data_IF_897003768471
#
_entry.id   IF_897003768471
#
_cell.length_a   1.000
_cell.length_b   1.000
_cell.length_c   1.000
_cell.angle_alpha   90.00
_cell.angle_beta   90.00
_cell.angle_gamma   90.00
#
_symmetry.space_group_name_H-M   'P 1'
#
loop_
_entity.id
_entity.type
_entity.pdbx_description
1 polymer ?
#
# COMPACT_ATOMS: atom_id res chain seq x y z
N UNK A 1 -3.66 21.59 -5.11
CA UNK A 1 -2.73 21.83 -4.46
C UNK A 1 -2.95 22.56 -3.24
N UNK A 2 -2.37 21.54 -2.00
CA UNK A 2 -3.04 21.90 -0.60
C UNK A 2 -3.05 22.94 -0.02
N UNK A 3 -4.36 24.17 0.96
CA UNK A 3 -4.06 25.20 1.03
C UNK A 3 -3.13 25.05 2.52
N UNK A 4 -1.71 25.44 2.56
CA UNK A 4 -1.06 25.47 3.48
C UNK A 4 -1.03 25.88 5.16
N UNK A 5 -1.75 27.00 5.01
CA UNK A 5 -2.51 28.00 6.09
C UNK A 5 -3.75 27.43 6.60
N UNK A 6 -4.63 26.75 5.84
CA UNK A 6 -5.74 26.07 6.27
C UNK A 6 -5.23 24.94 7.22
N UNK A 7 -4.20 24.20 6.69
CA UNK A 7 -3.12 23.17 7.41
C UNK A 7 -3.01 23.63 8.81
N UNK A 8 -2.04 24.61 8.83
CA UNK A 8 -1.20 24.91 10.21
C UNK A 8 -2.48 25.37 10.64
N UNK A 9 -3.91 25.74 10.51
CA UNK A 9 -4.47 26.66 11.09
C UNK A 9 -5.30 25.44 12.18
N UNK A 10 -5.75 23.82 11.62
CA UNK A 10 -6.06 22.62 11.50
C UNK A 10 -5.16 22.32 12.52
N UNK A 11 -3.41 22.28 12.31
CA UNK A 11 -2.81 21.62 13.19
C UNK A 11 -2.25 22.43 14.41
N UNK A 12 -2.57 23.56 14.56
CA UNK A 12 -3.00 24.60 15.74
C UNK A 12 -4.23 24.51 16.43
N UNK A 13 -5.06 24.21 16.11
CA UNK A 13 -6.24 23.53 17.05
C UNK A 13 -5.98 22.23 17.71
N UNK A 14 -5.31 20.87 16.96
CA UNK A 14 -5.46 19.82 17.66
C UNK A 14 -4.56 20.11 18.73
N UNK A 15 -3.33 20.91 18.45
CA UNK A 15 -2.05 20.90 19.63
C UNK A 15 -2.82 21.71 20.49
N UNK A 16 -3.84 23.28 20.74
CA UNK A 16 -4.95 23.18 21.63
C UNK A 16 -5.46 22.73 22.33
N UNK A 17 -6.21 21.44 21.77
CA UNK A 17 -7.34 20.62 22.40
C UNK A 17 -5.84 19.19 23.21
N UNK A 18 -5.11 18.91 22.43
CA UNK A 18 -3.87 18.17 23.81
C UNK A 18 -3.65 18.81 24.55
N UNK A 19 -3.60 20.13 24.42
CA UNK A 19 -2.75 20.11 26.05
C UNK A 19 -3.42 20.28 27.02
N UNK A 20 -5.13 20.09 26.74
CA UNK A 20 -6.24 19.93 28.04
C UNK A 20 -6.91 18.90 27.76
N UNK A 21 -6.32 17.97 27.18
CA UNK A 21 -7.61 16.31 26.89
C UNK A 21 -6.63 15.78 28.00
N UNK A 22 -7.82 14.88 28.49
CA UNK A 22 -7.18 14.28 29.71
C UNK A 22 -7.67 12.54 28.86
N UNK A 23 -8.85 12.64 28.41
CA UNK A 23 -9.33 11.40 28.07
C UNK A 23 -8.17 10.63 27.03
N UNK A 24 -7.97 9.51 27.53
CA UNK A 24 -6.94 8.57 26.56
C UNK A 24 -7.06 8.45 25.14
N UNK A 25 -8.54 7.65 25.00
CA UNK A 25 -8.87 7.40 23.77
C UNK A 25 -8.75 8.50 22.75
N UNK A 26 -8.83 9.37 23.51
CA UNK A 26 -9.20 10.71 22.55
C UNK A 26 -7.85 11.87 21.94
N UNK A 27 -6.85 11.34 23.16
CA UNK A 27 -5.74 12.05 23.11
C UNK A 27 -4.90 11.22 22.05
N UNK A 28 -5.12 10.07 22.16
CA UNK A 28 -4.24 9.08 21.15
C UNK A 28 -4.67 9.26 19.57
N UNK A 29 -6.21 9.56 19.34
CA UNK A 29 -7.04 10.43 18.12
C UNK A 29 -6.31 11.48 17.51
N UNK A 30 -5.85 12.35 18.57
CA UNK A 30 -5.62 13.27 18.51
C UNK A 30 -4.10 13.89 18.19
N UNK A 31 -3.33 12.94 18.55
CA UNK A 31 -1.62 12.03 18.32
C UNK A 31 -1.94 11.94 17.36
N UNK A 32 -2.82 11.00 16.12
CA UNK A 32 -2.23 10.26 15.52
C UNK A 32 -2.66 11.64 14.21
N UNK A 33 -3.89 12.18 14.46
CA UNK A 33 -4.43 13.15 13.41
C UNK A 33 -3.35 14.18 13.68
N UNK A 34 -3.01 14.51 14.53
CA UNK A 34 -1.47 15.74 14.39
C UNK A 34 -0.78 15.29 13.70
N UNK A 35 -0.32 13.90 13.57
CA UNK A 35 1.33 13.08 12.80
C UNK A 35 0.60 13.35 10.85
N UNK A 36 -0.44 13.29 10.62
CA UNK A 36 -0.89 13.52 9.58
C UNK A 36 -0.96 14.81 9.29
N UNK A 37 -1.83 15.71 9.81
CA UNK A 37 -1.41 17.06 9.30
C UNK A 37 0.23 17.90 9.40
N UNK A 38 0.92 16.92 10.10
CA UNK A 38 2.12 17.68 10.44
C UNK A 38 2.93 16.92 9.07
N UNK A 39 2.69 15.85 8.54
CA UNK A 39 3.39 15.29 7.48
C UNK A 39 2.43 15.72 6.10
N UNK A 40 1.07 16.48 5.91
CA UNK A 40 0.83 17.20 4.65
C UNK A 40 1.38 18.39 4.59
N UNK A 41 2.08 19.17 5.47
CA UNK A 41 2.23 20.28 5.76
C UNK A 41 3.44 20.52 5.31
N UNK A 42 4.55 19.67 5.52
CA UNK A 42 5.98 19.01 5.20
C UNK A 42 5.79 18.64 3.64
N UNK A 43 5.01 18.01 3.31
CA UNK A 43 4.86 17.61 1.64
C UNK A 43 4.43 18.86 0.99
N UNK A 44 4.00 19.77 1.55
CA UNK A 44 3.36 21.23 0.65
C UNK A 44 5.04 21.86 0.95
N UNK A 45 5.83 21.52 1.13
CA UNK A 45 7.23 22.36 1.48
C UNK A 45 8.20 21.72 0.71
N UNK A 46 8.22 22.39 -0.74
CA UNK A 46 8.79 22.27 -2.35
C UNK A 46 10.22 22.46 -1.75
N UNK A 47 11.32 21.67 -2.19
CA UNK A 47 12.23 22.05 -2.74
C UNK A 47 12.41 22.23 -3.96
N UNK A 48 12.91 23.66 -4.17
CA UNK A 48 12.08 24.57 -5.76
C UNK A 48 13.48 24.22 -6.39
N UNK A 49 14.34 23.04 -5.66
CA UNK A 49 15.76 23.38 -6.61
C UNK A 49 16.33 21.74 -6.38
N UNK A 50 15.72 21.12 -7.25
CA UNK A 50 16.39 19.73 -8.08
C UNK A 50 17.86 19.52 -7.36
N UNK A 51 18.89 20.08 -8.09
CA UNK A 51 20.32 20.01 -7.40
C UNK A 51 20.51 19.32 -6.07
N UNK A 52 19.57 21.06 -5.40
CA UNK A 52 19.79 20.73 -3.58
C UNK A 52 18.49 19.77 -3.43
N UNK A 53 18.03 18.89 -3.76
CA UNK A 53 17.42 17.89 -3.66
C UNK A 53 18.19 16.45 -3.97
N UNK A 54 19.01 16.54 -5.11
CA UNK A 54 19.71 15.31 -5.11
C UNK A 54 21.16 15.31 -4.06
N UNK A 55 21.68 16.44 -3.87
CA UNK A 55 22.37 16.45 -2.75
C UNK A 55 21.91 16.51 -1.20
N UNK A 56 21.04 16.58 -1.04
CA UNK A 56 20.11 16.24 0.06
C UNK A 56 19.74 14.86 0.27
N UNK A 57 19.39 14.19 -0.72
CA UNK A 57 19.18 12.54 -0.74
C UNK A 57 20.32 11.90 -0.35
N UNK A 58 21.48 12.39 -1.68
CA UNK A 58 22.62 11.98 -1.38
C UNK A 58 23.43 12.11 0.20
N UNK A 59 23.23 13.20 0.45
CA UNK A 59 23.62 12.95 2.12
C UNK A 59 22.57 12.38 3.12
N UNK A 60 21.31 12.44 2.85
CA UNK A 60 20.28 11.57 3.35
C UNK A 60 20.85 9.96 3.26
N UNK A 61 21.52 9.48 2.60
CA UNK A 61 22.16 7.92 2.17
C UNK A 61 23.37 7.90 3.30
N UNK A 62 24.24 9.12 3.34
CA UNK A 62 25.33 9.19 4.01
C UNK A 62 24.75 9.72 5.77
N UNK A 63 24.40 8.40 6.23
CA UNK A 63 24.58 9.19 7.79
C UNK A 63 24.15 10.50 8.75
N UNK A 64 23.24 11.43 7.81
CA UNK A 64 23.01 12.73 8.39
C UNK A 64 21.83 12.78 8.86
N UNK A 65 21.54 12.07 10.16
CA UNK A 65 20.49 12.51 10.80
C UNK A 65 19.49 14.34 10.64
N UNK A 66 18.89 14.72 9.57
CA UNK A 66 18.44 16.01 9.84
C UNK A 66 17.40 16.28 10.72
N UNK A 67 18.07 16.94 11.79
CA UNK A 67 17.21 17.13 13.19
C UNK A 67 15.48 17.35 12.71
N UNK A 68 14.55 16.57 12.85
CA UNK A 68 13.87 17.19 11.83
C UNK A 68 12.79 17.57 13.18
N UNK A 69 12.21 18.78 12.74
CA UNK A 69 11.38 19.36 13.89
C UNK A 69 10.01 18.68 14.25
N UNK A 70 9.84 17.61 12.87
CA UNK A 70 8.78 17.12 13.47
C UNK A 70 8.47 15.47 13.97
N UNK A 71 9.91 15.58 14.11
CA UNK A 71 10.82 13.40 14.48
C UNK A 71 9.88 13.32 15.75
N UNK A 72 9.53 14.35 16.76
CA UNK A 72 8.57 14.15 17.97
C UNK A 72 7.60 13.35 17.83
N UNK A 73 6.70 13.75 16.52
CA UNK A 73 5.56 13.42 16.39
C UNK A 73 5.34 12.08 15.57
N UNK A 74 6.03 12.10 14.30
CA UNK A 74 6.29 11.32 13.53
C UNK A 74 7.13 10.07 14.21
N UNK A 75 7.69 10.22 15.02
CA UNK A 75 8.78 9.32 15.87
C UNK A 75 7.26 8.66 16.84
N UNK A 76 6.32 9.36 17.35
CA UNK A 76 5.42 8.75 18.32
C UNK A 76 4.76 8.57 17.11
N UNK A 77 4.34 8.28 15.82
CA UNK A 77 3.75 7.67 14.72
C UNK A 77 4.46 6.42 14.65
N UNK A 78 5.88 6.69 14.43
CA UNK A 78 6.52 5.22 13.83
C UNK A 78 6.68 4.06 15.59
N UNK A 79 6.71 4.85 16.47
CA UNK A 79 6.23 4.35 17.92
C UNK A 79 5.28 3.25 18.18
N UNK A 80 3.91 4.16 17.54
CA UNK A 80 3.16 3.46 17.75
C UNK A 80 2.20 2.48 16.88
N UNK A 81 3.19 2.19 15.55
CA UNK A 81 3.14 1.35 14.68
C UNK A 81 4.42 0.38 14.88
N UNK A 82 5.71 0.67 15.64
CA UNK A 82 7.10 -0.09 15.67
C UNK A 82 6.85 -1.01 17.25
N UNK A 83 5.64 -0.40 18.43
CA UNK A 83 5.68 -0.75 19.31
C UNK A 83 4.23 -2.13 19.41
N UNK A 84 3.90 -2.18 18.57
CA UNK A 84 2.64 -2.91 18.29
C UNK A 84 3.04 -4.48 18.35
N UNK A 85 2.64 -5.49 19.41
CA UNK A 85 2.91 -6.77 19.16
C UNK A 85 2.02 -7.23 18.40
N UNK A 86 2.22 -7.87 17.23
CA UNK A 86 1.76 -8.31 16.23
C UNK A 86 1.24 -10.01 16.50
N UNK A 87 0.42 -10.60 16.75
CA UNK A 87 0.32 -12.24 16.68
C UNK A 87 1.00 -12.90 15.23
N UNK A 88 2.07 -13.86 16.54
CA UNK A 88 3.43 -14.63 15.57
C UNK A 88 3.18 -15.77 16.64
N UNK A 89 2.87 -16.30 15.99
CA UNK A 89 3.10 -18.57 16.64
C UNK A 89 3.67 -18.84 15.66
N UNK A 90 4.52 -20.39 15.95
CA UNK A 90 5.02 -21.16 15.07
C UNK A 90 4.68 -21.13 13.97
N UNK A 91 3.85 -21.76 14.39
CA UNK A 91 2.70 -22.64 13.04
C UNK A 91 2.30 -21.31 11.98
N UNK A 92 1.71 -20.12 12.52
CA UNK A 92 1.69 -19.10 11.34
C UNK A 92 3.03 -18.40 10.70
N UNK A 93 4.04 -18.70 11.46
CA UNK A 93 5.34 -17.75 11.07
C UNK A 93 5.65 -19.22 9.95
N UNK A 94 5.44 -20.57 10.11
CA UNK A 94 5.57 -21.48 9.25
C UNK A 94 4.60 -21.30 7.97
N UNK A 95 3.71 -20.81 8.14
CA UNK A 95 2.84 -20.63 6.71
C UNK A 95 3.34 -19.76 6.05
N UNK A 96 3.61 -18.53 6.89
CA UNK A 96 4.42 -17.03 6.32
C UNK A 96 5.69 -17.19 5.20
N UNK A 97 6.31 -18.52 5.51
CA UNK A 97 7.45 -18.75 5.46
C UNK A 97 7.30 -19.30 4.08
N UNK A 98 6.40 -20.41 4.12
CA UNK A 98 6.33 -21.16 2.75
C UNK A 98 5.63 -20.38 1.93
N UNK A 99 4.63 -19.44 1.77
CA UNK A 99 4.16 -17.91 1.11
C UNK A 99 5.56 -17.49 0.41
N UNK A 100 6.89 -17.10 1.25
CA UNK A 100 8.12 -16.72 0.74
C UNK A 100 9.05 -17.47 -0.24
N UNK A 101 9.13 -18.86 -0.11
CA UNK A 101 9.35 -19.58 -0.65
C UNK A 101 8.43 -20.19 -1.89
N UNK A 102 7.41 -20.20 -2.11
CA UNK A 102 6.36 -20.33 -3.05
C UNK A 102 6.74 -19.37 -3.96
N UNK A 103 6.76 -18.32 -3.23
CA UNK A 103 6.57 -16.67 -4.14
C UNK A 103 8.39 -16.65 -4.78
N UNK A 104 9.71 -16.60 -4.13
CA UNK A 104 10.73 -16.91 -4.44
C UNK A 104 11.12 -18.17 -5.46
N UNK A 105 10.23 -19.38 -5.60
CA UNK A 105 10.29 -20.24 -6.50
C UNK A 105 9.28 -20.33 -7.95
N UNK A 106 8.74 -19.09 -7.84
CA UNK A 106 8.11 -18.77 -9.04
C UNK A 106 8.68 -18.24 -10.39
N UNK A 107 8.51 -18.23 -11.57
CA UNK A 107 9.55 -17.89 -12.77
C UNK A 107 9.51 -16.36 -12.40
N UNK A 108 10.47 -15.36 -12.47
CA UNK A 108 9.72 -13.83 -12.55
C UNK A 108 9.68 -13.70 -13.96
N UNK A 109 8.72 -12.39 -13.84
CA UNK A 109 8.16 -11.78 -14.65
C UNK A 109 9.25 -11.30 -15.62
N UNK A 110 10.07 -10.85 -15.33
CA UNK A 110 11.49 -10.67 -15.76
C UNK A 110 13.03 -11.01 -15.25
N UNK A 111 13.75 -11.74 -16.14
CA UNK A 111 14.97 -12.11 -15.91
C UNK A 111 16.24 -11.27 -15.53
N UNK A 112 15.51 -10.11 -15.31
CA UNK A 112 17.35 -8.80 -15.54
C UNK A 112 16.96 -7.84 -14.93
N UNK A 113 18.09 -7.40 -14.10
CA UNK A 113 17.44 -6.19 -13.01
C UNK A 113 16.77 -4.22 -14.65
N UNK A 114 16.19 -4.83 -15.49
CA UNK A 114 15.30 -4.11 -15.94
C UNK A 114 14.16 -2.71 -14.74
N UNK A 115 14.88 -1.72 -15.11
CA UNK A 115 14.42 -0.87 -14.20
C UNK A 115 13.31 -0.33 -15.77
N UNK A 116 11.86 -0.33 -15.09
CA UNK A 116 10.46 -0.28 -15.75
C UNK A 116 10.82 1.08 -16.36
N UNK A 117 11.06 1.13 -17.85
CA UNK A 117 11.11 2.09 -18.80
C UNK A 117 9.78 2.94 -18.86
N UNK A 118 9.02 2.96 -18.45
CA UNK A 118 7.56 3.88 -19.61
C UNK A 118 7.54 4.83 -20.28
N UNK A 119 6.78 4.72 -21.05
CA UNK A 119 6.70 6.07 -22.19
C UNK A 119 6.01 7.08 -21.47
N UNK A 120 6.44 8.55 -21.98
CA UNK A 120 6.37 9.67 -21.35
C UNK A 120 4.28 9.63 -22.06
N UNK A 121 3.24 10.25 -20.84
CA UNK A 121 2.24 9.74 -20.95
C UNK A 121 1.92 11.36 -20.30
N UNK A 122 1.91 12.38 -21.56
CA UNK A 122 1.41 13.57 -20.84
C UNK A 122 -0.13 13.42 -20.65
N UNK A 123 -0.32 13.86 -19.09
CA UNK A 123 -1.98 13.82 -19.35
C UNK A 123 -2.34 15.27 -18.23
N UNK A 124 -3.21 15.79 -18.46
CA UNK A 124 -3.48 16.91 -17.10
C UNK A 124 -3.89 16.08 -16.15
N UNK A 125 -4.20 16.82 -14.81
CA UNK A 125 -4.84 16.02 -13.61
C UNK A 125 -6.13 16.03 -13.64
N UNK A 126 -6.69 16.59 -14.48
CA UNK A 126 -8.28 16.49 -14.67
C UNK A 126 -8.45 15.34 -15.23
N UNK A 127 -7.86 14.92 -16.98
CA UNK A 127 -7.62 13.62 -17.51
C UNK A 127 -7.65 12.16 -16.72
N UNK A 128 -6.55 12.84 -15.03
CA UNK A 128 -6.27 11.52 -14.51
C UNK A 128 -7.94 11.34 -13.25
N UNK A 129 -8.12 12.45 -12.92
CA UNK A 129 -9.60 12.30 -12.03
C UNK A 129 -10.29 11.64 -13.00
N UNK A 130 -10.83 12.22 -14.35
CA UNK A 130 -11.79 11.63 -15.27
C UNK A 130 -11.42 10.07 -15.30
N UNK A 131 -10.69 9.48 -15.75
CA UNK A 131 -10.43 8.12 -15.76
C UNK A 131 -10.57 7.39 -14.54
N UNK A 132 -9.77 7.55 -13.53
CA UNK A 132 -10.54 7.29 -12.69
C UNK A 132 -11.98 7.22 -11.76
N UNK A 133 -12.37 8.27 -11.70
CA UNK A 133 -13.55 8.34 -11.15
C UNK A 133 -14.55 7.68 -12.04
N UNK A 134 -13.95 7.54 -13.90
CA UNK A 134 -14.99 6.53 -14.49
C UNK A 134 -14.63 4.92 -14.06
N UNK A 135 -13.31 4.71 -13.62
CA UNK A 135 -13.17 3.75 -13.29
C UNK A 135 -13.80 3.13 -12.09
N UNK A 136 -13.99 3.80 -11.25
CA UNK A 136 -14.77 3.15 -10.00
C UNK A 136 -16.15 3.56 -10.03
N UNK A 137 -16.51 3.97 -10.98
CA UNK A 137 -18.04 3.64 -11.70
C UNK A 137 -18.55 2.95 -12.24
N UNK A 138 -16.96 2.06 -13.39
CA UNK A 138 -17.69 1.18 -13.78
C UNK A 138 -17.23 -0.12 -12.88
N UNK A 139 -16.64 -0.29 -11.65
CA UNK A 139 -16.73 -1.15 -10.80
C UNK A 139 -18.50 -1.55 -10.56
N UNK A 140 -19.77 -0.73 -10.69
CA UNK A 140 -21.19 -0.98 -10.73
C UNK A 140 -21.50 -1.09 -8.94
N UNK A 141 -20.13 -1.14 -8.27
CA UNK A 141 -20.78 -1.10 -6.92
C UNK A 141 -20.88 0.76 -6.28
N UNK A 142 -22.06 1.09 -5.78
CA UNK A 142 -22.49 2.09 -5.34
C UNK A 142 -22.15 2.41 -4.11
N UNK A 143 -22.35 1.43 -3.51
CA UNK A 143 -21.28 1.94 -2.01
C UNK A 143 -19.91 2.58 -2.51
N UNK A 144 -18.95 1.72 -2.99
CA UNK A 144 -17.57 1.91 -3.29
C UNK A 144 -17.45 2.87 -4.19
N UNK A 145 -18.17 3.30 -5.05
CA UNK A 145 -18.60 4.76 -6.11
C UNK A 145 -18.72 6.12 -5.04
N UNK A 146 -19.69 5.81 -4.36
CA UNK A 146 -20.20 7.00 -3.17
C UNK A 146 -19.31 7.32 -2.91
N UNK A 147 -18.23 6.36 -1.62
CA UNK A 147 -16.96 6.38 -1.07
C UNK A 147 -15.62 7.78 -1.64
N UNK A 148 -15.21 6.68 -3.06
CA UNK A 148 -14.99 7.32 -4.34
C UNK A 148 -15.33 9.04 -4.51
N UNK A 149 -16.26 9.51 -4.94
CA UNK A 149 -16.82 10.45 -5.17
C UNK A 149 -16.75 11.41 -3.57
N UNK A 150 -16.64 11.28 -2.43
CA UNK A 150 -16.40 12.08 -1.63
C UNK A 150 -14.92 12.54 -1.38
N UNK A 151 -14.12 11.80 -2.29
CA UNK A 151 -12.56 12.22 -2.32
C UNK A 151 -12.70 13.32 -3.48
N UNK A 152 -13.23 13.06 -4.60
CA UNK A 152 -13.21 13.44 -6.22
C UNK A 152 -13.99 14.69 -6.25
N UNK A 153 -15.31 14.85 -5.19
CA UNK A 153 -15.84 15.94 -5.16
C UNK A 153 -14.98 17.10 -4.45
N UNK A 154 -14.26 17.06 -3.30
CA UNK A 154 -13.47 18.20 -2.50
C UNK A 154 -12.12 18.17 -3.24
N UNK A 155 -11.78 18.84 -4.10
CA UNK A 155 -10.74 18.90 -4.75
C UNK A 155 -9.49 19.82 -3.50
N UNK A 156 -9.75 19.68 -2.66
CA UNK A 156 -8.83 20.41 -1.16
C UNK A 156 -8.49 18.80 -0.46
N UNK A 157 -8.88 17.68 -1.18
CA UNK A 157 -8.64 16.55 -0.85
C UNK A 157 -7.35 16.07 -1.48
N UNK A 158 -7.39 16.62 -2.27
CA UNK A 158 -6.26 15.52 -3.34
C UNK A 158 -5.25 16.93 -3.56
N UNK A 159 -3.60 16.47 -3.81
CA UNK A 159 -2.86 17.26 -4.14
C UNK A 159 -1.79 16.59 -4.97
N UNK A 160 -1.56 17.27 -6.27
CA UNK A 160 -1.17 17.22 -7.77
C UNK A 160 0.55 17.69 -7.24
N UNK A 161 1.34 16.97 -7.29
CA UNK A 161 2.54 17.69 -7.03
C UNK A 161 3.85 17.19 -7.84
N UNK A 162 4.29 17.98 -8.42
CA UNK A 162 5.52 17.08 -9.64
C UNK A 162 7.24 17.42 -8.69
N UNK A 163 7.20 17.59 -7.09
CA UNK A 163 7.96 17.25 -6.44
C UNK A 163 8.03 16.50 -5.26
N UNK A 164 9.27 15.40 -4.73
CA UNK A 164 9.38 14.89 -3.93
C UNK A 164 8.57 15.55 -2.77
N UNK A 165 8.30 14.63 -1.69
CA UNK A 165 8.01 15.00 0.04
C UNK A 165 9.55 15.03 0.71
N UNK A 166 9.60 15.70 1.31
CA UNK A 166 10.86 15.62 2.10
C UNK A 166 11.22 13.88 3.28
N UNK A 167 9.44 13.29 3.55
CA UNK A 167 9.53 12.73 4.02
C UNK A 167 9.89 11.56 3.60
N UNK A 168 9.11 11.25 2.10
CA UNK A 168 8.52 10.14 1.15
C UNK A 168 9.35 10.30 0.11
N UNK A 169 10.47 10.50 0.06
CA UNK A 169 11.24 10.65 -1.35
C UNK A 169 10.80 9.45 -2.27
N UNK A 170 10.49 8.46 -2.03
CA UNK A 170 10.53 7.22 -2.90
C UNK A 170 9.20 7.02 -3.04
N UNK A 171 8.10 7.59 -2.76
CA UNK A 171 6.77 7.12 -2.33
C UNK A 171 5.76 7.84 -3.62
N UNK A 172 5.43 6.91 -4.43
CA UNK A 172 4.34 7.74 -5.97
C UNK A 172 2.87 8.29 -5.35
N UNK A 173 2.57 7.67 -3.75
CA UNK A 173 1.20 8.38 -3.73
C UNK A 173 1.56 8.12 -2.10
N UNK A 174 0.69 8.84 -1.35
CA UNK A 174 0.71 9.16 -0.20
C UNK A 174 -0.90 9.43 0.36
N UNK A 175 -1.64 8.63 1.33
CA UNK A 175 -2.92 8.72 1.97
C UNK A 175 -2.89 9.12 3.21
N UNK A 176 -3.37 10.45 4.18
CA UNK A 176 -3.53 11.21 5.11
C UNK A 176 -4.95 11.53 5.62
N UNK A 177 -5.08 10.53 7.41
CA UNK A 177 -6.43 10.28 7.64
C UNK A 177 -6.61 11.47 8.97
N UNK A 178 -7.25 12.02 8.68
CA UNK A 178 -8.31 12.93 10.13
C UNK A 178 -8.94 11.93 10.57
N UNK A 179 -9.09 11.47 11.61
CA UNK A 179 -10.06 10.28 12.28
C UNK A 179 -10.85 11.66 13.04
N UNK A 180 -10.54 12.69 13.26
CA UNK A 180 -11.39 13.97 14.18
C UNK A 180 -12.83 14.26 13.17
N UNK A 181 -12.39 14.89 12.14
CA UNK A 181 -13.76 15.05 11.18
C UNK A 181 -13.67 14.32 10.04
N UNK A 182 -12.96 13.23 9.99
CA UNK A 182 -13.48 12.06 9.38
C UNK A 182 -12.98 12.33 7.60
N UNK A 183 -11.97 12.91 7.83
CA UNK A 183 -11.66 12.87 5.98
C UNK A 183 -10.34 12.20 5.82
N UNK A 184 -10.12 12.24 4.61
CA UNK A 184 -9.43 11.42 3.97
C UNK A 184 -8.69 12.69 3.18
N UNK A 185 -6.95 12.38 2.68
CA UNK A 185 -6.76 13.40 1.71
C UNK A 185 -5.47 12.63 1.24
N UNK A 186 -5.30 12.30 0.02
CA UNK A 186 -4.28 12.28 -0.73
C UNK A 186 -3.11 13.09 -1.32
N UNK A 187 -2.08 12.56 -1.76
CA UNK A 187 -0.83 13.14 -2.82
C UNK A 187 -0.23 12.38 -3.31
N UNK A 188 -0.18 12.59 -5.11
CA UNK A 188 0.42 12.05 -5.66
C UNK A 188 1.56 12.87 -6.26
N UNK A 189 2.26 11.99 -6.52
CA UNK A 189 3.75 12.36 -6.96
C UNK A 189 3.44 12.28 -8.72
N UNK A 190 3.50 13.12 -9.84
CA UNK A 190 3.34 13.24 -11.04
C UNK A 190 4.54 12.92 -11.94
N UNK A 191 4.98 12.36 -12.70
CA UNK A 191 5.87 11.99 -13.64
C UNK A 191 5.61 12.21 -14.66
N UNK A 192 4.63 12.19 -15.23
CA UNK A 192 3.89 12.11 -16.38
C UNK A 192 3.96 10.44 -17.24
N UNK A 193 3.96 9.53 -16.38
CA UNK A 193 4.22 8.06 -16.61
C UNK A 193 2.57 7.69 -16.26
N UNK A 194 2.49 6.70 -17.32
CA UNK A 194 1.22 5.80 -16.75
C UNK A 194 0.87 5.07 -15.70
N UNK A 195 2.28 4.85 -14.87
CA UNK A 195 2.42 4.85 -13.64
C UNK A 195 2.05 5.79 -12.38
N UNK A 196 1.41 6.86 -12.88
CA UNK A 196 0.74 8.23 -12.26
C UNK A 196 -0.83 7.75 -11.54
N UNK A 197 -1.18 7.16 -12.94
CA UNK A 197 -2.79 6.57 -13.08
C UNK A 197 -3.24 5.59 -12.02
N UNK A 198 -2.21 4.63 -12.06
CA UNK A 198 -2.08 3.72 -10.55
C UNK A 198 -2.09 3.78 -9.40
N UNK A 199 -0.99 4.75 -9.27
CA UNK A 199 -0.63 5.01 -7.87
C UNK A 199 -1.80 5.93 -7.22
N UNK A 200 -2.37 6.81 -8.26
CA UNK A 200 -3.45 7.39 -7.76
C UNK A 200 -4.93 6.79 -7.20
N UNK A 201 -5.34 6.27 -8.49
CA UNK A 201 -6.28 4.59 -7.39
C UNK A 201 -6.17 4.07 -6.25
N UNK A 202 -4.76 3.27 -6.10
CA UNK A 202 -4.20 2.93 -5.05
C UNK A 202 -4.55 3.74 -3.80
N UNK A 203 -4.23 5.19 -4.15
CA UNK A 203 -4.80 6.37 -2.92
C UNK A 203 -5.78 6.53 -2.72
N UNK A 204 -6.57 6.79 -3.88
CA UNK A 204 -8.21 6.89 -3.78
C UNK A 204 -8.48 5.76 -2.98
N UNK A 205 -8.12 4.51 -2.87
CA UNK A 205 -8.86 3.20 -2.45
C UNK A 205 -8.70 3.12 -1.13
N UNK A 206 -7.07 3.44 -0.69
CA UNK A 206 -7.26 4.30 0.51
C UNK A 206 -8.03 4.94 1.49
N UNK A 207 -8.68 6.20 0.77
CA UNK A 207 -9.35 7.21 1.20
C UNK A 207 -10.57 6.33 1.53
N UNK A 208 -11.12 5.45 0.46
CA UNK A 208 -12.38 5.02 0.62
C UNK A 208 -12.37 4.16 1.63
N UNK A 209 -11.23 3.23 2.02
CA UNK A 209 -11.23 2.28 2.95
C UNK A 209 -11.37 3.03 4.28
N UNK A 210 -11.13 3.78 4.22
CA UNK A 210 -10.92 5.10 5.65
C UNK A 210 -12.84 5.45 5.65
N UNK A 211 -13.38 5.68 4.35
CA UNK A 211 -14.51 6.38 4.81
C UNK A 211 -15.24 4.95 4.79
N UNK A 212 -15.18 4.17 4.73
CA UNK A 212 -16.44 3.00 4.99
C UNK A 212 -16.49 2.86 6.46
N UNK A 213 -14.85 2.81 7.18
CA UNK A 213 -14.61 2.21 8.66
C UNK A 213 -13.29 2.79 9.25
N UNK A 214 -13.16 4.30 9.46
CA UNK A 214 -11.90 4.62 10.46
C UNK A 214 -11.37 3.74 10.68
N UNK A 215 -10.14 3.49 10.31
CA UNK A 215 -9.26 2.12 11.54
C UNK A 215 -8.07 3.12 11.76
N UNK A 216 -7.85 2.69 13.34
CA UNK A 216 -6.60 3.10 14.16
C UNK A 216 -5.58 2.48 13.95
N UNK A 217 -4.47 2.86 13.17
CA UNK A 217 -3.26 1.93 12.52
C UNK A 217 -2.47 1.09 13.61
N UNK A 218 -2.87 1.30 14.86
CA UNK A 218 -2.50 0.53 15.80
C UNK A 218 -3.12 -1.01 16.34
N UNK A 219 -4.51 -0.64 15.85
CA UNK A 219 -5.43 -1.40 16.48
C UNK A 219 -5.58 -2.26 15.23
N UNK A 220 -5.35 -2.28 14.48
CA UNK A 220 -5.23 -3.22 12.90
C UNK A 220 -4.33 -4.21 12.84
N UNK A 221 -4.00 -5.04 12.59
CA UNK A 221 -3.35 -5.67 10.93
C UNK A 221 -2.58 -5.26 10.75
N UNK A 222 -1.31 -5.26 10.35
CA UNK A 222 -0.17 -4.13 9.55
C UNK A 222 -0.47 -4.44 7.92
N UNK A 223 -0.57 -4.18 7.01
CA UNK A 223 -0.84 -4.57 5.66
C UNK A 223 -2.54 -4.76 5.74
N UNK A 224 -3.28 -4.68 6.46
CA UNK A 224 -4.36 -4.91 6.06
C UNK A 224 -5.28 -3.98 5.08
N UNK A 225 -4.70 -2.64 5.17
CA UNK A 225 -5.04 -1.67 4.26
C UNK A 225 -4.81 -1.75 3.05
N UNK A 226 -3.62 -2.53 3.01
CA UNK A 226 -3.36 -2.84 1.19
C UNK A 226 -3.74 -3.81 0.45
N UNK A 227 -4.63 -4.37 1.74
CA UNK A 227 -5.27 -5.91 0.75
C UNK A 227 -6.09 -5.31 -0.41
N UNK A 228 -7.04 -4.16 0.08
CA UNK A 228 -7.89 -3.34 -0.64
C UNK A 228 -7.58 -2.54 -1.97
N UNK A 229 -6.30 -1.74 -1.70
CA UNK A 229 -5.75 -0.54 -3.01
C UNK A 229 -4.83 -1.68 -3.67
N UNK A 230 -4.36 -2.85 -3.42
CA UNK A 230 -3.56 -3.74 -4.18
C UNK A 230 -4.67 -4.44 -5.36
N UNK A 231 -5.64 -5.18 -4.42
CA UNK A 231 -6.60 -5.56 -5.52
C UNK A 231 -7.23 -5.05 -6.45
N UNK A 232 -7.24 -3.18 -6.05
CA UNK A 232 -7.62 -2.21 -7.05
C UNK A 232 -6.76 -1.90 -8.15
N UNK A 233 -5.26 -2.34 -7.84
CA UNK A 233 -4.45 -1.93 -8.34
C UNK A 233 -4.51 -3.02 -9.81
N UNK A 234 -4.97 -4.08 -9.68
CA UNK A 234 -5.52 -5.27 -10.62
C UNK A 234 -5.91 -4.71 -11.55
N UNK A 235 -6.91 -4.59 -10.32
CA UNK A 235 -8.63 -4.41 -11.58
C UNK A 235 -8.28 -3.31 -12.37
N UNK A 236 -7.46 -1.84 -11.96
CA UNK A 236 -7.41 -1.01 -12.81
C UNK A 236 -6.28 -0.94 -14.09
N UNK A 237 -4.97 -1.93 -13.58
CA UNK A 237 -4.41 -2.08 -15.15
C UNK A 237 -5.28 -2.68 -15.57
N UNK A 238 -5.99 -3.78 -15.58
CA UNK A 238 -7.00 -4.32 -16.45
C UNK A 238 -8.11 -3.50 -17.47
N UNK A 239 -8.22 -2.69 -16.88
CA UNK A 239 -9.32 -1.21 -17.18
C UNK A 239 -8.45 -0.23 -17.92
N UNK A 240 -7.29 0.43 -17.23
CA UNK A 240 -7.06 0.51 -18.53
C UNK A 240 -6.04 0.06 -19.72
N UNK A 241 -6.02 -1.47 -19.62
CA UNK A 241 -6.44 -2.68 -21.12
C UNK A 241 -7.79 -2.06 -22.17
N UNK A 242 -8.68 -2.18 -21.52
CA UNK A 242 -10.17 -1.93 -22.08
C UNK A 242 -10.13 -0.50 -22.57
N UNK A 243 -9.66 0.64 -22.21
CA UNK A 243 -9.72 1.68 -22.69
C UNK A 243 -8.90 1.77 -23.73
N UNK A 244 -7.90 1.23 -24.17
CA UNK A 244 -6.93 1.40 -24.99
C UNK A 244 -6.04 1.71 -24.68
N UNK A 245 -5.60 2.09 -23.35
CA UNK A 245 -3.93 2.18 -23.36
C UNK A 245 -3.24 1.00 -23.83
N UNK A 246 -1.84 1.32 -24.07
CA UNK A 246 -0.81 0.36 -25.21
C UNK A 246 -0.75 -0.78 -24.33
N UNK A 247 -0.68 -1.76 -25.11
CA UNK A 247 -0.34 -2.81 -24.41
C UNK A 247 0.81 -3.27 -23.82
N UNK A 248 2.11 -2.81 -24.14
CA UNK A 248 3.00 -2.58 -23.66
C UNK A 248 3.11 -2.35 -22.67
N UNK A 249 2.68 -1.07 -22.18
CA UNK A 249 2.51 0.02 -20.97
C UNK A 249 1.77 -0.88 -19.79
N UNK A 250 1.03 -1.50 -19.89
CA UNK A 250 -0.71 -2.10 -19.20
C UNK A 250 0.51 -3.22 -19.26
N UNK A 251 1.26 -4.37 -20.11
CA UNK A 251 2.19 -5.50 -19.61
C UNK A 251 3.48 -4.81 -18.85
N UNK A 252 3.81 -3.69 -18.72
CA UNK A 252 5.20 -3.37 -17.61
C UNK A 252 4.13 -2.89 -16.60
N UNK A 253 3.24 -2.59 -16.24
CA UNK A 253 2.59 -2.20 -14.76
C UNK A 253 2.17 -3.81 -14.20
N UNK A 254 1.39 -4.76 -15.36
CA UNK A 254 1.33 -5.95 -14.56
C UNK A 254 3.24 -6.68 -14.30
N UNK A 255 3.74 -6.67 -14.85
CA UNK A 255 5.19 -6.94 -14.52
C UNK A 255 5.68 -6.24 -13.70
N UNK A 256 5.49 -5.19 -13.32
CA UNK A 256 5.78 -4.73 -11.89
C UNK A 256 5.23 -5.23 -10.53
N UNK A 257 3.36 -5.03 -10.57
CA UNK A 257 2.97 -6.07 -9.46
C UNK A 257 3.28 -7.05 -9.56
N UNK A 258 3.97 -8.37 -10.40
CA UNK A 258 4.64 -9.42 -9.85
C UNK A 258 6.01 -9.13 -9.40
N UNK A 259 6.71 -8.84 -10.16
CA UNK A 259 7.96 -8.38 -9.69
C UNK A 259 8.37 -7.40 -8.27
N UNK A 260 7.27 -7.26 -7.54
CA UNK A 260 6.97 -6.49 -6.12
C UNK A 260 7.14 -7.53 -5.15
N UNK A 261 6.29 -8.25 -5.52
CA UNK A 261 5.61 -9.68 -4.27
C UNK A 261 6.89 -10.07 -4.57
N UNK A 262 7.62 -10.85 -5.73
CA UNK A 262 8.99 -11.65 -5.70
C UNK A 262 10.18 -10.88 -5.12
N UNK A 263 10.08 -9.46 -4.93
CA UNK A 263 11.26 -8.54 -4.70
C UNK A 263 11.36 -8.50 -3.25
N UNK A 264 10.05 -8.84 -2.78
CA UNK A 264 9.15 -8.42 -0.88
C UNK A 264 9.69 -10.06 -0.82
N UNK A 265 9.30 -10.53 -1.32
CA UNK A 265 10.09 -12.45 -0.97
C UNK A 265 10.73 -13.00 -0.65
N UNK A 266 12.32 -11.76 -1.95
CA UNK A 266 13.58 -12.34 -1.85
C UNK A 266 14.55 -11.28 -0.99
N UNK A 267 13.80 -10.45 -0.26
CA UNK A 267 14.34 -9.63 0.85
C UNK A 267 13.74 -9.59 2.04
N UNK A 268 12.51 -10.66 2.67
CA UNK A 268 12.57 -10.92 3.62
C UNK A 268 13.39 -12.31 3.80
N UNK A 269 14.08 -13.27 2.80
CA UNK A 269 15.00 -14.41 2.91
C UNK A 269 15.87 -13.54 3.04
N UNK A 270 16.34 -12.52 2.45
CA UNK A 270 17.80 -11.80 2.89
C UNK A 270 17.70 -11.28 4.54
N UNK A 271 16.72 -10.84 4.49
CA UNK A 271 16.95 -10.18 6.44
C UNK A 271 17.17 -11.25 7.03
N UNK A 272 16.26 -12.52 6.91
CA UNK A 272 16.21 -13.83 7.36
C UNK A 272 17.91 -14.04 7.66
N UNK A 273 18.15 -14.52 6.28
CA UNK A 273 19.77 -14.71 6.15
C UNK A 273 20.58 -14.59 7.06
N UNK A 274 20.90 -13.19 6.39
CA UNK A 274 21.62 -11.83 7.87
C UNK A 274 21.61 -12.06 8.80
N UNK A 275 20.58 -11.50 9.81
CA UNK A 275 20.48 -12.10 10.88
C UNK A 275 20.84 -13.04 11.64
N UNK A 276 20.51 -14.25 10.70
CA UNK A 276 20.62 -15.74 11.01
C UNK A 276 22.61 -15.83 11.15
N UNK A 277 22.75 -15.70 10.00
CA UNK A 277 24.32 -15.40 10.17
C UNK A 277 25.60 -15.47 10.88
N UNK A 278 23.97 -14.09 11.38
CA UNK A 278 25.29 -12.87 12.12
C UNK A 278 25.38 -13.25 13.70
N UNK A 279 24.46 -14.26 14.02
CA UNK A 279 24.19 -14.86 15.24
C UNK A 279 25.24 -15.73 15.51
N UNK A 280 24.82 -17.02 14.56
CA UNK A 280 25.17 -18.10 14.83
C UNK A 280 26.83 -18.42 13.91
N UNK A 281 27.21 -17.79 13.43
CA UNK A 281 28.71 -18.20 12.53
C UNK A 281 28.15 -19.84 11.98
N UNK A 282 27.58 -19.87 11.11
CA UNK A 282 26.53 -20.60 10.42
C UNK A 282 26.81 -20.90 9.37
N UNK A 283 27.55 -21.96 8.56
CA UNK A 283 27.77 -22.35 7.44
C UNK A 283 26.65 -22.25 6.51
N UNK A 284 26.83 -21.10 5.28
CA UNK A 284 25.83 -20.78 4.69
C UNK A 284 24.58 -21.96 3.80
N UNK A 285 24.60 -23.35 4.31
CA UNK A 285 24.32 -24.31 3.27
C UNK A 285 22.87 -25.21 3.80
N UNK A 286 22.83 -24.69 5.09
CA UNK A 286 21.41 -25.86 5.88
C UNK A 286 20.17 -24.69 6.26
N UNK A 287 19.46 -25.11 5.79
CA UNK A 287 17.94 -24.69 6.17
C UNK A 287 17.53 -24.46 7.16
N UNK A 288 17.39 -23.28 7.72
CA UNK A 288 17.46 -22.73 9.31
C UNK A 288 15.54 -23.30 9.69
N UNK A 289 15.72 -23.59 10.87
CA UNK A 289 14.66 -24.34 11.20
C UNK A 289 13.37 -22.75 11.55
N UNK A 290 12.25 -23.00 11.70
CA UNK A 290 11.07 -21.80 12.03
C UNK A 290 11.65 -21.51 13.66
N UNK A 291 12.29 -22.24 14.48
CA UNK A 291 12.75 -21.67 15.83
C UNK A 291 13.61 -20.48 15.21
N UNK A 292 14.37 -20.77 14.29
CA UNK A 292 15.70 -19.72 14.26
C UNK A 292 15.37 -18.40 13.58
N UNK A 293 14.39 -18.44 12.97
CA UNK A 293 13.61 -17.42 12.61
C UNK A 293 12.56 -16.39 14.13
N UNK A 294 12.11 -17.38 14.50
CA UNK A 294 11.20 -16.58 15.43
C UNK A 294 12.43 -16.07 16.43
N UNK A 295 13.28 -16.77 16.74
CA UNK A 295 14.33 -16.14 17.70
C UNK A 295 15.07 -14.73 17.41
N UNK A 296 15.11 -14.42 15.99
CA UNK A 296 15.25 -13.13 15.41
C UNK A 296 14.59 -12.30 14.35
N UNK A 297 12.93 -12.30 14.70
CA UNK A 297 11.91 -11.86 14.42
C UNK A 297 11.90 -10.55 14.90
N UNK A 298 12.05 -9.39 14.03
CA UNK A 298 12.15 -8.45 14.29
C UNK A 298 10.40 -7.22 13.41
N UNK A 299 10.05 -6.14 13.77
CA UNK A 299 9.31 -5.43 13.04
C UNK A 299 9.15 -5.20 11.69
N UNK A 300 10.89 -5.26 10.87
CA UNK A 300 10.99 -5.02 9.23
C UNK A 300 10.19 -6.59 9.31
N UNK A 301 11.43 -7.45 9.49
CA UNK A 301 10.49 -8.77 9.24
C UNK A 301 9.01 -9.03 8.93
N UNK A 302 8.52 -9.23 10.12
CA UNK A 302 7.10 -9.13 10.59
C UNK A 302 6.34 -8.24 9.47
N UNK A 303 6.89 -6.94 9.50
CA UNK A 303 6.05 -6.18 8.24
C UNK A 303 5.80 -6.43 6.85
N UNK A 304 7.07 -7.05 6.49
CA UNK A 304 7.03 -7.71 5.39
C UNK A 304 6.65 -8.86 5.19
N UNK A 305 6.90 -9.71 5.63
CA UNK A 305 5.57 -11.31 5.47
C UNK A 305 4.16 -11.01 5.76
N UNK A 306 3.80 -10.22 6.50
CA UNK A 306 2.24 -9.23 6.57
C UNK A 306 1.93 -8.58 4.87
N UNK A 307 2.50 -7.78 4.70
CA UNK A 307 2.32 -7.18 3.44
C UNK A 307 2.87 -8.11 2.48
N UNK A 308 3.54 -9.05 2.48
CA UNK A 308 3.69 -10.11 1.55
C UNK A 308 1.80 -10.51 1.14
N UNK A 309 1.96 -11.61 2.36
CA UNK A 309 0.53 -12.05 2.99
C UNK A 309 -0.52 -10.94 2.30
N UNK A 310 -0.84 -9.60 2.63
CA UNK A 310 -2.06 -8.64 2.20
C UNK A 310 -1.48 -8.65 0.48
N UNK A 311 -0.58 -9.14 -0.27
CA UNK A 311 -0.72 -8.77 -1.57
C UNK A 311 -0.83 -10.40 -2.45
N UNK A 312 -1.04 -12.09 -1.47
CA UNK A 312 -1.24 -12.51 -1.79
C UNK A 312 -2.68 -12.27 -1.49
N UNK A 313 -2.96 -12.23 -0.57
CA UNK A 313 -4.68 -12.17 -0.29
C UNK A 313 -5.18 -11.03 -1.39
N UNK A 314 -4.62 -10.36 -1.61
CA UNK A 314 -5.18 -9.26 -2.57
C UNK A 314 -5.33 -9.59 -4.10
N UNK A 315 -4.57 -10.68 -4.48
CA UNK A 315 -4.51 -11.36 -5.88
C UNK A 315 -5.25 -12.35 -5.96
N UNK A 316 -6.00 -12.85 -4.77
CA UNK A 316 -6.78 -14.17 -4.33
C UNK A 316 -7.99 -13.40 -4.86
N UNK A 317 -8.73 -12.13 -4.29
CA UNK A 317 -9.50 -11.21 -4.08
C UNK A 317 -9.94 -10.91 -5.65
N UNK A 318 -8.77 -10.39 -6.28
CA UNK A 318 -8.84 -9.97 -8.02
C UNK A 318 -9.02 -11.78 -8.86
N UNK A 319 -8.50 -12.46 -8.83
CA UNK A 319 -9.31 -13.92 -9.14
C UNK A 319 -10.53 -14.24 -8.85
N UNK A 320 -10.78 -13.97 -7.44
CA UNK A 320 -12.37 -14.43 -7.77
C UNK A 320 -13.19 -13.08 -7.95
N UNK A 321 -12.75 -12.34 -8.35
CA UNK A 321 -13.71 -11.07 -9.14
C UNK A 321 -13.64 -11.09 -11.06
N UNK A 322 -12.49 -11.88 -11.07
CA UNK A 322 -12.33 -12.80 -12.41
C UNK A 322 -13.02 -13.31 -12.53
N UNK A 323 -13.45 -14.12 -11.83
CA UNK A 323 -14.21 -15.82 -12.39
C UNK A 323 -15.83 -15.38 -11.91
N UNK A 324 -16.03 -14.80 -10.89
CA UNK A 324 -17.13 -14.03 -10.29
C UNK A 324 -17.67 -12.97 -9.76
N UNK A 325 -18.05 -11.61 -10.36
CA UNK A 325 -17.42 -10.21 -10.52
C UNK A 325 -18.21 -10.16 -9.21
N UNK A 326 -19.99 -10.83 -9.14
CA UNK A 326 -20.49 -10.10 -7.58
C UNK A 326 -19.74 -11.03 -6.34
N UNK A 327 -19.14 -12.16 -6.29
CA UNK A 327 -19.09 -12.91 -5.43
C UNK A 327 -17.81 -11.84 -4.88
N UNK A 328 -16.66 -12.00 -5.65
CA UNK A 328 -15.63 -11.13 -5.58
C UNK A 328 -15.38 -10.09 -5.06
N UNK A 329 -16.54 -8.88 -5.49
CA UNK A 329 -16.20 -7.80 -5.21
C UNK A 329 -17.04 -7.68 -3.65
N UNK A 330 -18.18 -8.57 -3.70
CA UNK A 330 -18.82 -8.46 -2.21
C UNK A 330 -17.74 -9.17 -0.87
N UNK A 331 -16.82 -10.29 -1.18
CA UNK A 331 -15.35 -10.43 -0.29
C UNK A 331 -14.80 -9.18 -0.31
N UNK A 332 -14.86 -8.43 -1.77
CA UNK A 332 -13.71 -6.82 -1.12
C UNK A 332 -14.27 -6.25 -0.29
N UNK A 333 -15.76 -6.01 -0.33
CA UNK A 333 -16.10 -4.93 0.43
C UNK A 333 -16.42 -5.68 1.98
N UNK A 334 -16.31 -7.18 2.28
CA UNK A 334 -16.29 -7.69 3.36
C UNK A 334 -14.90 -6.65 4.09
N UNK A 335 -13.31 -7.11 3.21
CA UNK A 335 -12.34 -6.69 3.57
C UNK A 335 -12.14 -4.90 3.79
N UNK A 336 -12.82 -4.36 3.14
CA UNK A 336 -13.01 -3.31 3.60
C UNK A 336 -13.60 -2.48 4.86
N UNK A 337 -14.98 -3.68 5.13
CA UNK A 337 -15.52 -3.15 6.05
C UNK A 337 -15.30 -3.71 7.50
N UNK A 338 -14.37 -4.56 7.18
CA UNK A 338 -13.83 -4.84 8.72
C UNK A 338 -12.68 -4.81 8.79
N UNK A 339 -12.27 -4.84 10.13
CA UNK A 339 -11.17 -4.57 11.01
C UNK A 339 -10.25 -6.41 11.10
N UNK A 340 -9.66 -6.57 10.89
CA UNK A 340 -8.38 -7.45 11.33
C UNK A 340 -7.54 -7.30 12.80
N UNK A 341 -7.73 -7.50 13.70
CA UNK A 341 -6.95 -7.74 15.00
C UNK A 341 -5.42 -7.59 15.13
N UNK A 342 -4.92 -6.83 15.44
CA UNK A 342 -3.47 -7.66 15.03
C UNK A 342 -3.00 -8.40 16.23
N UNK A 343 -3.76 -8.52 17.39
CA UNK A 343 -3.73 -9.91 18.54
C UNK A 343 -4.16 -11.04 17.94
N UNK A 344 -4.71 -11.55 17.10
CA UNK A 344 -5.20 -12.53 16.66
C UNK A 344 -4.17 -13.13 15.17
N UNK A 345 -3.91 -14.48 14.86
CA UNK A 345 -3.97 -14.81 13.34
C UNK A 345 -4.80 -14.37 12.70
N UNK A 346 -4.60 -13.83 11.32
CA UNK A 346 -5.75 -13.62 10.28
C UNK A 346 -6.48 -14.57 9.96
N UNK A 347 -7.66 -14.51 9.73
CA UNK A 347 -8.62 -15.65 9.31
C UNK A 347 -9.44 -14.73 8.01
N UNK A 348 -9.13 -15.68 6.68
CA UNK A 348 -9.87 -15.31 5.91
C UNK A 348 -10.62 -16.47 5.14
N UNK A 349 -10.88 -17.39 5.55
CA UNK A 349 -11.67 -18.27 5.05
C UNK A 349 -13.81 -17.84 5.12
N UNK A 350 -13.72 -17.02 5.43
CA UNK A 350 -15.24 -16.25 5.22
C UNK A 350 -14.77 -15.68 4.09
N UNK A 351 -13.87 -15.31 3.17
CA UNK A 351 -14.04 -14.76 2.05
C UNK A 351 -13.14 -16.07 1.05
N UNK A 352 -13.39 -17.74 1.27
CA UNK A 352 -13.15 -18.39 0.87
C UNK A 352 -11.47 -18.51 0.29
N UNK A 353 -10.49 -17.60 0.91
CA UNK A 353 -9.32 -17.44 0.85
C UNK A 353 -8.86 -18.31 2.48
N UNK A 354 -8.51 -19.32 2.48
CA UNK A 354 -7.95 -20.09 3.92
C UNK A 354 -6.46 -20.28 3.06
N UNK A 355 -6.00 -20.94 4.34
CA UNK A 355 -4.23 -20.82 4.34
C UNK A 355 -3.91 -21.90 3.50
N UNK A 356 -4.41 -22.68 2.93
CA UNK A 356 -4.79 -23.64 2.00
C UNK A 356 -4.43 -23.14 0.49
N UNK A 357 -5.16 -22.21 0.07
CA UNK A 357 -5.64 -21.45 -1.17
C UNK A 357 -4.51 -20.47 -1.48
N UNK A 358 -4.33 -19.86 -0.07
CA UNK A 358 -3.83 -18.26 -0.10
C UNK A 358 -1.57 -19.33 -0.62
N UNK A 359 -1.66 -20.61 -0.42
CA UNK A 359 -0.23 -21.35 -0.60
C UNK A 359 -0.53 -21.76 -2.03
N UNK A 360 -1.55 -21.86 -2.27
CA UNK A 360 -1.89 -22.34 -4.00
C UNK A 360 -1.49 -21.15 -4.77
N UNK A 361 -2.36 -19.90 -4.27
CA UNK A 361 -1.85 -18.96 -5.06
C UNK A 361 -1.06 -18.20 -5.05
N UNK A 362 0.33 -18.34 -3.71
CA UNK A 362 1.64 -17.69 -3.54
C UNK A 362 2.33 -18.57 -4.70
N UNK A 363 2.23 -19.60 -5.47
CA UNK A 363 2.67 -20.65 -6.29
C UNK A 363 2.59 -20.07 -7.66
N UNK A 364 1.54 -19.30 -7.93
CA UNK A 364 1.02 -18.59 -9.13
C UNK A 364 1.82 -17.19 -9.24
N UNK A 365 2.36 -16.59 -8.49
CA UNK A 365 2.88 -14.70 -8.50
C UNK A 365 3.96 -15.31 -9.60
N UNK A 366 3.77 -14.28 -10.36
CA UNK A 366 4.91 -13.65 -11.79
C UNK A 366 4.03 -14.57 -12.78
N UNK A 367 2.29 -14.97 -12.81
CA UNK A 367 1.94 -15.74 -13.70
C UNK A 367 0.95 -14.25 -14.10
N UNK A 368 0.36 -13.03 -13.67
CA UNK A 368 -0.23 -12.25 -13.78
C UNK A 368 0.34 -11.69 -14.81
N UNK A 369 1.39 -11.25 -15.07
CA UNK A 369 1.49 -10.80 -16.49
C UNK A 369 1.28 -11.65 -17.97
N UNK A 370 1.47 -13.05 -17.74
CA UNK A 370 1.44 -14.42 -18.64
C UNK A 370 0.13 -14.58 -18.61
N UNK A 371 -0.92 -14.88 -17.97
CA UNK A 371 -2.05 -15.14 -18.02
C UNK A 371 -3.07 -14.06 -18.74
N UNK A 372 -3.36 -12.87 -19.18
CA UNK A 372 -4.13 -12.32 -19.64
C UNK A 372 -4.12 -11.82 -21.54
N UNK A 373 -3.74 -13.42 -21.67
CA UNK A 373 -4.68 -13.55 -22.97
C UNK A 373 -5.90 -14.18 -22.75
N UNK A 374 -6.77 -14.68 -21.29
CA UNK A 374 -7.60 -15.44 -21.41
C UNK A 374 -8.42 -14.15 -21.14
N UNK A 375 -8.32 -13.03 -20.11
CA UNK A 375 -9.17 -12.10 -19.65
C UNK A 375 -10.16 -11.42 -20.95
N UNK A 376 -9.50 -11.32 -22.13
CA UNK A 376 -10.12 -10.55 -23.10
C UNK A 376 -11.91 -11.39 -23.46
N UNK A 377 -11.94 -12.44 -22.69
CA UNK A 377 -13.08 -12.97 -23.09
C UNK A 377 -14.63 -12.56 -22.08
N UNK A 378 -13.69 -11.86 -20.94
CA UNK A 378 -15.15 -11.32 -20.08
C UNK A 378 -15.08 -10.06 -20.14
N UNK A 379 -14.47 -9.03 -20.30
CA UNK A 379 -14.76 -7.94 -20.61
C UNK A 379 -15.99 -7.28 -22.11
N UNK A 380 -15.55 -8.15 -22.76
CA UNK A 380 -16.11 -8.23 -24.48
C UNK A 380 -17.64 -8.80 -24.26
N UNK A 381 -17.96 -9.76 -23.02
CA UNK A 381 -19.05 -10.28 -22.93
C UNK A 381 -20.18 -9.09 -22.03
N UNK A 382 -19.78 -8.56 -21.37
CA UNK A 382 -20.28 -7.43 -20.60
C UNK A 382 -20.96 -6.10 -21.70
N UNK A 383 -20.99 -5.83 -22.48
CA UNK A 383 -21.03 -4.54 -23.07
C UNK A 383 -22.38 -4.90 -24.23
N UNK A 384 -22.79 -6.02 -24.61
CA UNK A 384 -23.59 -6.02 -25.23
C UNK A 384 -24.85 -6.50 -24.22
#
# INVERSE_FOLDING_TARGET
MWNIQKLKTQKKQILDELKTCTDKSRKEILEITLGSYISMIDNCGTIKNTKMYNILDTLSKGKFSLNRPSAKYTGNFEKIITNTDYYMDKTYLEFLLDIVENVINTEPAITTNENFDFDFFPSSNETLLNISKQFYQNLKDNDIYQMALKTFNDKENINFSNTYSRLYSNAAGITFCDYINGKAFCTIKRNNLIIDFQAFNHEIMHCIDFYFKPKIPNETYYGFHEISTYAIDYLFIDYLESIGVKYDEVQKLRMMKDNYLQSLAKSIRGLIREKICNKKEIDFIKEYKVQDVMDILDMNIIRNLLELESGIISYGIYKQICLDYNIGLNNLKIIIKNTLPKDKKPDFSNINLPDQVLLELSKEIGSYSKEHKVSKKYCRKKQN
#
